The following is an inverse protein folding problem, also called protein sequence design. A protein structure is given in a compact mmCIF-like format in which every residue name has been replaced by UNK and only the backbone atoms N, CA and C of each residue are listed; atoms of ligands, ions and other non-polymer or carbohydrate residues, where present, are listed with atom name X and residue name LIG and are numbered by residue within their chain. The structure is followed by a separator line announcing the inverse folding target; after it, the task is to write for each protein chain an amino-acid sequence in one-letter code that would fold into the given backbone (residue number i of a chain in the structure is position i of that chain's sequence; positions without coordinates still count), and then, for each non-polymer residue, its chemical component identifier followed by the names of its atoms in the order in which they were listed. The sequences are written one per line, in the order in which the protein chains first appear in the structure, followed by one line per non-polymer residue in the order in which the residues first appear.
data_IF_936671643014
#
_entry.id   IF_936671643014
#
_cell.length_a   1.000
_cell.length_b   1.000
_cell.length_c   1.000
_cell.angle_alpha   90.00
_cell.angle_beta   90.00
_cell.angle_gamma   90.00
#
_symmetry.space_group_name_H-M   'P 1'
#
loop_
_entity.id
_entity.type
_entity.pdbx_description
1 polymer ?
#
# COMPACT_ATOMS: atom_id res chain seq x y z
N UNK A 1 -16.14 -25.26 -10.32
CA UNK A 1 -15.98 -24.82 -8.49
C UNK A 1 -14.57 -26.29 -8.84
N UNK A 2 -13.38 -25.94 -8.77
CA UNK A 2 -12.69 -27.01 -8.60
C UNK A 2 -11.85 -26.83 -7.34
N UNK A 3 -12.62 -27.36 -6.18
CA UNK A 3 -12.10 -27.77 -4.65
C UNK A 3 -9.83 -28.03 -4.84
N UNK A 4 -9.30 -27.58 -4.45
CA UNK A 4 -7.54 -27.58 -4.09
C UNK A 4 -7.85 -29.37 -4.09
N UNK A 5 -6.92 -29.97 -4.66
CA UNK A 5 -6.62 -31.56 -4.15
C UNK A 5 -5.20 -31.23 -3.18
N UNK A 6 -5.24 -30.63 -1.96
CA UNK A 6 -3.99 -30.13 -1.37
C UNK A 6 -4.00 -31.27 -0.16
N UNK A 7 -4.90 -31.51 0.10
CA UNK A 7 -4.56 -32.81 0.93
C UNK A 7 -4.40 -34.11 0.89
N UNK A 8 -3.40 -34.08 0.27
CA UNK A 8 -3.07 -35.58 -0.06
C UNK A 8 -1.78 -36.09 0.85
N UNK A 9 -2.06 -37.04 1.95
CA UNK A 9 -1.26 -37.64 2.72
C UNK A 9 -1.10 -37.08 3.62
N UNK A 10 -2.33 -37.09 4.84
CA UNK A 10 -1.58 -37.35 6.48
C UNK A 10 -2.38 -38.68 7.10
N UNK A 11 -1.61 -39.24 7.57
CA UNK A 11 -2.37 -40.72 7.87
C UNK A 11 -3.83 -40.36 8.63
N UNK A 12 -4.81 -41.03 8.66
CA UNK A 12 -5.87 -40.82 9.06
C UNK A 12 -5.26 -40.97 11.11
N UNK A 13 -6.16 -39.82 11.74
CA UNK A 13 -5.90 -39.78 12.94
C UNK A 13 -7.68 -40.19 13.42
N UNK A 14 -7.97 -41.26 14.45
CA UNK A 14 -8.99 -41.59 14.74
C UNK A 14 -9.86 -40.53 14.60
N UNK A 15 -11.40 -40.94 14.37
CA UNK A 15 -12.44 -40.09 14.47
C UNK A 15 -12.86 -39.14 15.46
N UNK A 16 -12.45 -39.51 16.50
CA UNK A 16 -12.88 -38.60 17.49
C UNK A 16 -11.69 -37.81 17.79
N UNK A 17 -10.14 -38.02 17.35
CA UNK A 17 -9.43 -36.42 17.35
C UNK A 17 -9.59 -35.51 16.45
N UNK A 18 -10.16 -35.79 15.22
CA UNK A 18 -11.09 -34.75 14.26
C UNK A 18 -12.23 -34.19 15.22
N UNK A 19 -12.90 -34.78 15.70
CA UNK A 19 -13.99 -34.05 16.44
C UNK A 19 -13.65 -32.98 17.29
N UNK A 20 -12.80 -33.35 18.02
CA UNK A 20 -11.97 -32.78 19.36
C UNK A 20 -11.23 -31.39 18.98
N UNK A 21 -10.38 -31.77 17.57
CA UNK A 21 -10.12 -30.81 17.18
C UNK A 21 -10.49 -29.52 16.29
N UNK A 22 -11.64 -29.63 15.95
CA UNK A 22 -12.24 -28.55 15.29
C UNK A 22 -12.44 -27.04 15.68
N UNK A 23 -12.50 -26.73 16.88
CA UNK A 23 -12.91 -25.71 18.01
C UNK A 23 -11.17 -24.86 18.00
N UNK A 24 -9.49 -25.79 17.45
CA UNK A 24 -8.47 -25.45 17.97
C UNK A 24 -7.11 -25.41 16.94
N UNK A 25 -7.90 -25.31 15.41
CA UNK A 25 -6.94 -25.41 14.52
C UNK A 25 -7.28 -24.27 13.47
N UNK A 26 -6.33 -23.22 13.78
CA UNK A 26 -5.66 -22.61 12.82
C UNK A 26 -5.74 -23.24 11.37
N UNK A 27 -6.78 -22.87 10.35
CA UNK A 27 -6.73 -23.44 8.81
C UNK A 27 -5.24 -22.99 8.37
N UNK A 28 -4.54 -24.28 8.59
CA UNK A 28 -3.23 -24.30 7.69
C UNK A 28 -3.86 -24.10 6.26
N UNK A 29 -3.37 -22.53 5.45
CA UNK A 29 -3.67 -22.96 4.37
C UNK A 29 -2.59 -22.93 3.57
N UNK A 30 -3.41 -23.95 2.89
CA UNK A 30 -2.25 -24.70 1.54
C UNK A 30 -1.65 -23.52 0.96
N UNK A 31 0.08 -23.61 0.17
CA UNK A 31 0.23 -22.80 -0.93
C UNK A 31 -0.75 -22.81 -1.90
N UNK A 32 -1.46 -23.01 -2.51
CA UNK A 32 -2.61 -23.09 -3.25
C UNK A 32 -3.75 -21.85 -3.19
N UNK A 33 -3.90 -21.69 -1.75
CA UNK A 33 -4.72 -20.25 -1.18
C UNK A 33 -4.12 -19.52 -1.07
N UNK A 34 -2.91 -19.33 -1.11
CA UNK A 34 -1.70 -18.00 -0.91
C UNK A 34 -1.49 -17.47 -2.20
N UNK A 35 -2.04 -18.24 -3.31
CA UNK A 35 -1.67 -17.58 -4.84
C UNK A 35 -2.89 -16.98 -5.18
N UNK A 36 -4.14 -17.36 -4.76
CA UNK A 36 -5.58 -17.13 -5.29
C UNK A 36 -5.55 -15.77 -5.16
N UNK A 37 -6.26 -15.17 -6.69
CA UNK A 37 -6.73 -13.75 -6.98
C UNK A 37 -7.58 -13.16 -6.52
N UNK A 38 -7.62 -12.13 -5.71
CA UNK A 38 -8.73 -11.22 -4.92
C UNK A 38 -8.30 -9.98 -5.57
N UNK A 39 -9.80 -9.34 -5.26
CA UNK A 39 -10.16 -8.08 -5.77
C UNK A 39 -11.10 -7.54 -4.10
N UNK A 40 -11.39 -6.31 -4.22
CA UNK A 40 -11.91 -5.45 -3.01
C UNK A 40 -13.45 -6.08 -3.01
N UNK A 41 -13.84 -6.07 -1.79
CA UNK A 41 -15.58 -6.27 -1.35
C UNK A 41 -16.26 -5.26 -2.15
N UNK A 42 -15.60 -4.01 -1.89
CA UNK A 42 -16.68 -2.47 -2.07
C UNK A 42 -15.55 -1.87 -2.90
N UNK A 43 -15.77 -1.82 -3.75
CA UNK A 43 -14.17 -1.50 -4.73
C UNK A 43 -14.67 -0.22 -4.71
N UNK A 44 -16.35 0.18 -4.69
CA UNK A 44 -16.42 2.01 -5.14
C UNK A 44 -16.05 2.69 -3.39
N UNK A 45 -16.60 1.93 -2.38
CA UNK A 45 -16.27 3.04 -0.98
C UNK A 45 -14.88 3.21 -0.76
N UNK A 46 -13.88 1.75 -1.08
CA UNK A 46 -12.48 1.85 -0.87
C UNK A 46 -12.01 2.46 -1.93
N UNK A 47 -12.30 1.99 -3.16
CA UNK A 47 -10.94 2.78 -4.02
C UNK A 47 -11.98 4.56 -3.60
N UNK A 48 -12.98 4.99 -3.36
CA UNK A 48 -13.46 6.39 -3.31
C UNK A 48 -12.30 7.22 -1.85
N UNK A 49 -12.19 6.25 -0.68
CA UNK A 49 -11.77 6.35 0.37
C UNK A 49 -9.92 6.47 0.39
N UNK A 50 -9.43 5.52 -0.60
CA UNK A 50 -8.12 5.50 -1.04
C UNK A 50 -8.19 6.61 -1.57
N UNK A 51 -9.07 7.01 -2.94
CA UNK A 51 -8.57 8.05 -3.67
C UNK A 51 -8.20 9.72 -2.71
N UNK A 52 -9.04 9.63 -1.74
CA UNK A 52 -9.05 10.71 -0.81
C UNK A 52 -8.09 10.67 0.05
N UNK A 53 -7.38 9.52 0.24
CA UNK A 53 -5.55 9.83 1.27
C UNK A 53 -5.16 9.78 0.00
N UNK A 54 -4.95 9.29 -1.05
CA UNK A 54 -3.69 9.88 -1.68
C UNK A 54 -3.86 11.51 -1.70
N UNK A 55 -5.13 12.22 -2.29
CA UNK A 55 -5.45 13.01 -2.14
C UNK A 55 -4.32 14.31 -1.12
N UNK A 56 -4.71 13.79 0.00
CA UNK A 56 -4.22 14.08 1.21
C UNK A 56 -3.07 14.00 1.29
N UNK A 57 -2.29 12.76 0.65
CA UNK A 57 -0.78 12.63 0.54
C UNK A 57 -0.19 13.69 -0.34
N UNK A 58 -0.74 13.57 -1.65
CA UNK A 58 0.20 14.64 -2.51
C UNK A 58 -0.30 16.07 -1.61
N UNK A 59 -1.00 16.75 -1.44
CA UNK A 59 -1.13 18.14 -0.59
C UNK A 59 -0.49 18.03 -0.02
N UNK A 60 -0.09 16.99 1.14
CA UNK A 60 0.47 16.72 2.11
C UNK A 60 2.45 17.48 1.27
N UNK A 61 3.43 16.71 0.98
CA UNK A 61 4.25 16.53 -0.16
C UNK A 61 4.47 17.85 -0.82
N UNK A 62 3.45 18.59 -1.16
CA UNK A 62 3.27 19.87 -1.89
C UNK A 62 3.33 20.81 -1.13
N UNK A 63 2.84 20.89 0.01
CA UNK A 63 2.71 21.79 1.07
C UNK A 63 4.02 21.79 1.91
N UNK A 64 4.74 21.16 1.82
CA UNK A 64 6.22 20.92 2.56
C UNK A 64 7.68 21.79 1.68
N UNK A 65 7.48 22.95 2.26
CA UNK A 65 8.48 23.84 1.74
C UNK A 65 9.82 23.54 1.33
N UNK A 66 10.54 22.70 2.53
CA UNK A 66 12.19 22.09 1.65
C UNK A 66 12.00 21.12 0.85
N UNK A 67 10.48 20.44 0.47
CA UNK A 67 10.49 19.76 -0.47
C UNK A 67 10.62 20.57 -1.81
N UNK A 68 9.17 21.52 -2.17
CA UNK A 68 9.84 22.32 -3.34
C UNK A 68 10.94 23.52 -3.50
N UNK A 69 11.54 23.65 -2.58
CA UNK A 69 12.81 23.81 -3.03
C UNK A 69 13.73 22.74 -3.51
N UNK A 70 13.69 21.96 -3.79
CA UNK A 70 14.42 20.49 -4.70
C UNK A 70 14.33 20.71 -6.06
N UNK A 71 15.60 20.26 -6.79
CA UNK A 71 15.22 20.10 -8.13
C UNK A 71 14.21 18.95 -8.87
N UNK A 72 13.39 19.77 -9.62
CA UNK A 72 12.39 18.86 -10.44
C UNK A 72 12.74 17.08 -10.23
N UNK A 73 13.61 16.83 -10.78
CA UNK A 73 14.03 15.81 -10.87
C UNK A 73 13.91 14.70 -9.66
N UNK A 74 14.59 15.44 -8.46
CA UNK A 74 14.32 15.16 -7.17
C UNK A 74 13.19 14.99 -6.44
N UNK A 75 12.65 15.62 -7.03
CA UNK A 75 10.91 16.22 -6.39
C UNK A 75 9.94 14.56 -6.73
N UNK A 76 10.48 14.32 -8.29
CA UNK A 76 9.80 13.16 -8.95
C UNK A 76 10.33 11.64 -8.07
N UNK A 77 11.94 12.19 -8.47
CA UNK A 77 11.89 10.63 -7.55
C UNK A 77 12.37 10.06 -6.05
N UNK A 78 11.65 11.05 -5.31
CA UNK A 78 11.28 11.31 -4.05
C UNK A 78 9.84 10.83 -3.86
N UNK A 79 9.06 11.10 -4.86
CA UNK A 79 7.65 10.81 -4.89
C UNK A 79 7.78 9.60 -5.36
N UNK A 80 8.19 9.00 -6.04
CA UNK A 80 8.08 7.68 -6.99
C UNK A 80 8.11 6.23 -5.75
N UNK A 81 9.36 7.45 -5.01
CA UNK A 81 9.91 6.04 -3.43
C UNK A 81 9.50 6.30 -2.90
N UNK A 82 8.09 7.50 -2.44
CA UNK A 82 7.84 7.26 -0.98
C UNK A 82 6.14 7.97 -1.42
N UNK A 83 5.52 7.83 -2.17
CA UNK A 83 4.10 7.88 -2.26
C UNK A 83 3.54 6.72 -1.71
N UNK A 84 4.02 5.29 -1.47
CA UNK A 84 3.65 3.69 -1.23
C UNK A 84 3.25 4.41 0.25
N UNK A 85 4.29 4.11 0.88
CA UNK A 85 4.49 4.19 2.53
C UNK A 85 3.80 5.55 3.25
N UNK A 86 3.46 6.63 2.31
CA UNK A 86 3.14 7.87 2.44
C UNK A 86 1.75 7.89 2.36
N UNK A 87 1.29 7.24 1.45
CA UNK A 87 -0.28 6.53 0.98
C UNK A 87 -0.50 5.73 1.88
N UNK A 88 0.25 4.51 2.52
CA UNK A 88 -0.63 3.51 3.29
C UNK A 88 -0.49 4.27 4.83
N UNK A 89 0.14 4.66 5.52
CA UNK A 89 0.43 5.69 6.65
C UNK A 89 -0.72 6.62 6.54
N UNK A 90 -1.25 7.41 5.20
CA UNK A 90 -2.64 7.92 5.33
C UNK A 90 -3.65 7.21 5.91
N UNK A 91 -4.00 5.81 5.02
CA UNK A 91 -5.00 5.04 5.30
C UNK A 91 -5.22 4.77 6.85
N UNK A 92 -3.75 4.39 7.74
CA UNK A 92 -3.51 4.28 8.86
C UNK A 92 -4.10 5.15 9.63
N UNK A 93 -3.74 6.62 9.31
CA UNK A 93 -4.61 8.01 9.92
C UNK A 93 -5.92 8.02 9.89
N UNK A 94 -6.50 7.61 8.70
CA UNK A 94 -7.77 7.89 8.44
C UNK A 94 -8.54 6.48 9.01
N UNK A 95 -7.35 5.40 9.46
CA UNK A 95 -8.74 3.98 9.88
C UNK A 95 -9.59 3.73 8.44
N UNK A 96 -8.91 3.28 7.53
CA UNK A 96 -9.55 3.06 6.42
C UNK A 96 -9.34 1.44 6.05
N UNK A 97 -10.25 0.90 6.75
CA UNK A 97 -10.43 -0.38 6.57
C UNK A 97 -10.80 -1.16 5.27
N UNK A 98 -10.45 -2.53 5.01
CA UNK A 98 -10.96 -3.09 3.67
C UNK A 98 -11.20 -4.30 3.56
N UNK A 99 -11.87 -5.16 3.18
CA UNK A 99 -12.42 -6.40 2.83
C UNK A 99 -12.18 -7.06 0.94
N UNK A 100 -11.71 -7.75 0.90
CA UNK A 100 -11.30 -8.42 -0.22
C UNK A 100 -12.14 -9.86 -0.38
N UNK A 101 -12.46 -10.46 -1.66
CA UNK A 101 -12.94 -11.56 -1.81
C UNK A 101 -12.29 -11.66 -3.03
N UNK A 102 -12.85 -13.48 -3.60
CA UNK A 102 -11.81 -13.99 -4.48
C UNK A 102 -12.87 -13.40 -5.72
N UNK A 103 -11.35 -12.97 -6.28
CA UNK A 103 -11.53 -12.17 -7.98
C UNK A 103 -12.39 -13.30 -8.82
N UNK A 104 -13.35 -13.25 -9.69
CA UNK A 104 -14.45 -13.73 -10.44
C UNK A 104 -13.27 -14.33 -11.35
N UNK A 105 -13.27 -15.47 -11.99
CA UNK A 105 -12.34 -16.02 -13.08
C UNK A 105 -12.36 -15.52 -14.04
N UNK A 106 -11.19 -14.61 -14.73
CA UNK A 106 -11.55 -14.21 -16.04
C UNK A 106 -12.21 -15.36 -17.14
N UNK A 107 -13.18 -14.84 -17.91
CA UNK A 107 -14.61 -15.40 -18.66
C UNK A 107 -13.11 -16.15 -19.62
N UNK A 108 -13.99 -17.32 -20.05
CA UNK A 108 -13.03 -18.47 -21.07
C UNK A 108 -12.70 -17.60 -22.78
N UNK A 109 -13.89 -16.56 -23.18
CA UNK A 109 -13.64 -15.50 -24.00
C UNK A 109 -12.61 -14.60 -23.89
N UNK A 110 -12.68 -13.47 -22.82
CA UNK A 110 -12.38 -12.66 -22.20
C UNK A 110 -10.36 -13.35 -22.39
N UNK A 111 -10.40 -14.87 -22.03
CA UNK A 111 -8.90 -15.12 -21.87
C UNK A 111 -8.37 -15.31 -23.76
N UNK A 112 -9.37 -16.14 -24.16
CA UNK A 112 -9.33 -16.19 -26.02
C UNK A 112 -8.94 -14.93 -26.87
N UNK A 113 -9.50 -13.82 -26.28
CA UNK A 113 -9.61 -12.35 -27.01
C UNK A 113 -8.57 -11.63 -26.64
N UNK A 114 -8.19 -12.11 -25.43
CA UNK A 114 -6.81 -11.22 -25.06
C UNK A 114 -5.59 -12.10 -24.99
N UNK A 115 -5.29 -13.40 -25.42
CA UNK A 115 -4.70 -14.38 -26.06
C UNK A 115 -4.07 -14.03 -27.48
N UNK A 116 -4.69 -13.66 -28.25
CA UNK A 116 -4.57 -13.05 -29.30
C UNK A 116 -3.62 -11.77 -30.02
N UNK A 117 -3.26 -11.38 -28.66
CA UNK A 117 -2.77 -10.09 -28.85
C UNK A 117 -1.20 -9.94 -28.22
N UNK A 118 -1.10 -10.96 -27.48
CA UNK A 118 -0.21 -10.76 -26.44
C UNK A 118 1.42 -11.75 -26.72
N UNK A 119 2.13 -11.56 -28.01
CA UNK A 119 3.13 -12.15 -28.51
C UNK A 119 4.15 -11.07 -27.02
N UNK A 120 4.33 -11.25 -26.27
CA UNK A 120 5.84 -11.08 -25.86
C UNK A 120 5.52 -9.66 -24.58
N UNK A 121 4.30 -10.08 -23.87
CA UNK A 121 4.09 -8.89 -22.93
C UNK A 121 3.52 -10.12 -21.77
N UNK A 122 4.34 -10.15 -20.58
CA UNK A 122 3.33 -10.58 -19.63
C UNK A 122 2.67 -9.49 -19.13
N UNK A 123 1.60 -9.76 -18.46
CA UNK A 123 0.56 -8.91 -17.85
C UNK A 123 1.22 -8.03 -16.63
N UNK A 124 1.95 -6.67 -16.85
CA UNK A 124 2.54 -6.65 -16.03
C UNK A 124 1.49 -5.80 -14.61
N UNK A 125 0.42 -6.79 -14.57
CA UNK A 125 -0.34 -6.26 -13.46
C UNK A 125 -0.59 -7.81 -12.84
N UNK A 126 0.23 -8.10 -12.11
CA UNK A 126 0.16 -9.47 -11.03
C UNK A 126 -1.08 -8.63 -10.32
N UNK A 127 -1.98 -10.13 -10.86
CA UNK A 127 -3.27 -9.77 -9.65
C UNK A 127 -3.24 -10.12 -8.49
N UNK A 128 -3.67 -9.03 -7.92
CA UNK A 128 -3.55 -9.01 -5.79
C UNK A 128 -3.71 -10.31 -5.49
N UNK A 129 -2.77 -10.91 -4.96
CA UNK A 129 -2.96 -12.87 -4.41
C UNK A 129 -3.30 -12.88 -2.94
N UNK A 130 -4.26 -13.32 -2.24
CA UNK A 130 -4.69 -13.34 -1.12
C UNK A 130 -3.51 -13.45 0.09
N UNK A 131 -2.48 -13.87 -0.32
CA UNK A 131 -1.32 -13.67 0.60
C UNK A 131 -0.54 -12.28 0.76
N UNK A 132 -0.54 -11.76 -0.51
CA UNK A 132 0.03 -10.42 -0.31
C UNK A 132 -0.89 -9.36 0.21
N UNK A 133 -2.09 -9.52 0.13
CA UNK A 133 -3.25 -8.98 0.76
C UNK A 133 -3.48 -8.32 1.94
N UNK A 134 -3.12 -10.00 2.55
CA UNK A 134 -3.17 -10.21 4.65
C UNK A 134 -2.16 -9.90 4.97
N UNK A 135 -0.51 -9.71 4.11
CA UNK A 135 0.58 -8.70 4.39
C UNK A 135 0.30 -7.67 4.52
N UNK A 136 0.19 -6.83 3.88
CA UNK A 136 -0.83 -5.70 3.71
C UNK A 136 -1.57 -5.30 5.31
N UNK A 137 -2.49 -6.07 5.32
CA UNK A 137 -3.36 -5.87 6.29
C UNK A 137 -2.99 -6.01 7.71
N UNK A 138 -1.78 -7.57 7.35
CA UNK A 138 -1.25 -7.13 8.93
C UNK A 138 0.07 -5.86 9.33
N UNK A 139 -0.08 -5.27 8.30
CA UNK A 139 0.97 -4.22 8.28
C UNK A 139 -0.02 -2.53 9.05
N UNK A 140 -0.88 -2.68 8.22
CA UNK A 140 -2.05 -1.74 8.85
C UNK A 140 -2.36 -1.61 10.35
N UNK A 141 -2.60 -3.46 10.38
CA UNK A 141 -2.93 -3.67 12.13
C UNK A 141 -1.89 -3.40 12.69
N UNK A 142 -0.63 -3.61 12.31
CA UNK A 142 0.59 -3.03 13.18
C UNK A 142 0.66 -1.96 14.01
N UNK A 143 0.52 -0.92 12.63
CA UNK A 143 0.24 0.41 12.83
C UNK A 143 -0.83 0.94 13.77
N UNK A 144 -2.15 0.36 13.46
CA UNK A 144 -2.98 0.66 14.39
C UNK A 144 -2.97 0.36 15.85
N UNK A 145 -2.09 -0.97 15.92
CA UNK A 145 -2.10 -1.15 17.52
C UNK A 145 -0.42 -0.09 18.01
N UNK A 146 0.26 0.65 17.46
CA UNK A 146 1.13 1.27 17.72
C UNK A 146 1.02 2.94 17.70
N UNK A 147 -0.95 2.81 17.79
CA UNK A 147 -1.29 4.16 18.07
C UNK A 147 -0.49 5.27 18.01
N UNK A 148 0.20 5.54 16.73
CA UNK A 148 0.79 6.89 16.44
C UNK A 148 0.06 7.61 17.10
N UNK A 149 0.97 9.03 17.60
CA UNK A 149 0.13 10.51 17.93
C UNK A 149 0.43 11.17 16.79
N UNK A 150 -0.44 12.74 16.69
CA UNK A 150 -0.47 13.33 15.54
C UNK A 150 0.71 14.08 14.86
N UNK A 151 1.62 14.51 15.89
CA UNK A 151 2.91 14.73 16.40
C UNK A 151 3.88 13.64 15.33
N UNK A 152 4.43 12.43 15.83
CA UNK A 152 4.84 11.15 15.38
C UNK A 152 4.32 10.94 13.67
N UNK A 153 3.10 11.08 13.48
CA UNK A 153 2.71 10.79 12.22
C UNK A 153 3.32 11.78 11.50
N UNK A 154 3.41 13.02 11.90
CA UNK A 154 4.00 14.51 10.86
C UNK A 154 5.54 14.17 10.61
N UNK A 155 6.24 13.90 12.07
CA UNK A 155 7.94 13.60 11.69
C UNK A 155 8.24 12.43 10.88
N UNK A 156 7.34 10.97 11.45
CA UNK A 156 7.75 10.26 10.31
C UNK A 156 7.04 10.29 8.48
N UNK A 157 5.94 10.95 8.34
CA UNK A 157 5.78 11.59 6.81
C UNK A 157 7.40 12.21 6.82
N UNK A 158 7.75 12.61 7.36
CA UNK A 158 9.31 13.92 6.63
C UNK A 158 10.02 12.46 6.45
N UNK A 159 10.63 11.90 7.73
CA UNK A 159 11.45 11.09 7.28
C UNK A 159 11.46 10.03 6.54
N UNK A 160 9.83 9.66 5.76
CA UNK A 160 10.02 8.98 4.74
C UNK A 160 10.13 9.92 3.24
N UNK A 161 9.56 10.90 3.74
CA UNK A 161 9.37 11.44 2.23
C UNK A 161 10.56 11.86 1.68
N UNK A 162 12.08 12.22 3.09
CA UNK A 162 13.46 13.02 2.51
C UNK A 162 14.42 11.65 2.52
N UNK A 163 14.47 10.53 1.44
CA UNK A 163 14.93 9.69 1.24
C UNK A 163 16.04 9.50 0.70
N UNK A 164 17.43 9.93 1.08
CA UNK A 164 18.72 10.14 0.49
C UNK A 164 19.09 8.74 -0.43
N UNK A 165 19.13 7.75 0.05
CA UNK A 165 19.57 6.54 -0.60
C UNK A 165 19.22 6.30 -1.77
N UNK A 166 18.31 7.11 -2.67
CA UNK A 166 17.46 6.80 -3.87
C UNK A 166 18.77 7.58 -4.96
N UNK A 167 19.33 6.43 -6.44
CA UNK A 167 20.15 6.93 -6.88
C UNK A 167 19.44 7.95 -8.08
N UNK A 168 20.65 9.06 -8.03
CA UNK A 168 20.56 10.25 -9.32
C UNK A 168 19.80 11.10 -8.62
N UNK A 169 19.76 11.27 -7.32
CA UNK A 169 19.60 12.37 -6.30
C UNK A 169 20.63 13.33 -6.61
N UNK A 170 20.23 14.48 -7.07
CA UNK A 170 21.26 15.51 -7.25
C UNK A 170 21.35 16.61 -5.71
N UNK A 171 20.68 16.82 -4.50
CA UNK A 171 20.43 17.40 -3.42
C UNK A 171 20.94 16.26 -2.31
N UNK A 172 21.26 15.41 -2.58
CA UNK A 172 21.31 13.81 -1.60
C UNK A 172 21.76 14.43 -0.56
N UNK A 173 22.56 15.58 0.29
CA UNK A 173 23.38 15.50 1.25
C UNK A 173 22.22 16.70 1.92
N UNK A 174 21.49 17.82 1.63
CA UNK A 174 20.13 18.07 2.24
C UNK A 174 19.30 17.60 2.16
N UNK A 175 18.87 16.95 1.78
CA UNK A 175 17.49 15.40 1.73
C UNK A 175 17.94 14.58 2.89
N UNK A 176 19.60 14.33 3.17
CA UNK A 176 19.88 13.84 4.37
C UNK A 176 19.70 14.53 5.51
N UNK A 177 19.78 15.51 5.55
CA UNK A 177 19.82 16.76 6.75
C UNK A 177 18.46 16.57 7.05
N UNK A 178 17.68 16.76 6.06
CA UNK A 178 16.28 16.85 6.20
C UNK A 178 15.82 15.28 6.83
N UNK A 179 15.77 14.42 6.53
CA UNK A 179 15.88 13.27 6.83
C UNK A 179 16.14 13.15 8.77
N UNK A 180 17.35 13.47 8.64
CA UNK A 180 17.87 13.49 9.96
C UNK A 180 17.60 14.46 11.10
N UNK A 181 17.02 15.26 10.53
CA UNK A 181 16.33 16.27 11.41
C UNK A 181 14.76 15.91 11.72
N UNK A 182 13.81 15.46 10.95
CA UNK A 182 12.96 14.63 11.14
C UNK A 182 12.76 13.27 11.92
N UNK A 183 13.96 12.79 12.12
CA UNK A 183 14.35 11.09 12.51
C UNK A 183 14.44 11.70 14.06
N UNK A 184 15.45 12.31 13.98
CA UNK A 184 15.38 13.29 15.24
C UNK A 184 14.39 13.53 16.25
N UNK A 185 13.50 14.70 15.74
CA UNK A 185 12.39 14.98 16.35
C UNK A 185 11.58 14.45 16.83
N UNK A 186 11.27 13.35 15.38
CA UNK A 186 10.70 11.69 16.14
C UNK A 186 11.15 10.93 17.21
N UNK A 187 12.15 10.70 17.77
CA UNK A 187 13.09 9.98 18.82
C UNK A 187 12.87 10.84 19.76
N UNK A 188 12.68 12.65 19.90
CA UNK A 188 12.67 13.19 20.64
C UNK A 188 11.40 13.68 21.52
N UNK A 189 10.47 13.12 21.44
CA UNK A 189 8.86 13.25 21.55
C UNK A 189 8.83 12.18 22.46
N UNK A 190 7.81 12.94 23.47
CA UNK A 190 7.23 12.63 25.24
C UNK A 190 6.53 11.47 25.07
N UNK A 191 6.94 10.17 25.11
CA UNK A 191 5.96 8.46 25.32
C UNK A 191 6.21 7.82 26.49
N UNK A 192 4.86 7.43 26.78
CA UNK A 192 5.72 6.43 28.26
C UNK A 192 6.80 5.27 28.20
N UNK A 193 7.18 4.99 26.83
CA UNK A 193 7.97 4.05 26.18
C UNK A 193 8.92 4.24 25.74
N UNK A 194 9.76 5.73 26.11
CA UNK A 194 11.00 6.48 25.17
C UNK A 194 11.74 5.65 24.40
N UNK A 195 12.42 4.46 25.27
CA UNK A 195 13.59 3.67 24.75
C UNK A 195 13.17 3.22 23.19
N UNK A 196 11.61 2.64 23.75
CA UNK A 196 11.82 1.52 22.32
C UNK A 196 10.94 1.86 21.47
N UNK A 197 10.38 3.16 21.83
CA UNK A 197 9.25 3.50 20.88
C UNK A 197 9.48 4.28 19.38
N UNK A 198 10.62 4.85 19.13
CA UNK A 198 11.45 5.51 18.09
C UNK A 198 11.75 3.86 17.12
N UNK A 199 12.82 3.05 17.82
CA UNK A 199 13.18 2.29 17.04
C UNK A 199 11.82 1.23 16.42
N UNK A 200 10.63 0.99 17.14
CA UNK A 200 9.96 0.49 17.10
C UNK A 200 8.66 1.09 15.96
N UNK A 201 8.82 2.25 15.70
CA UNK A 201 8.29 3.21 14.88
C UNK A 201 8.87 3.00 13.58
N UNK A 202 10.09 2.93 13.02
CA UNK A 202 11.09 2.51 11.98
C UNK A 202 11.03 1.27 11.82
N UNK A 203 10.79 0.46 12.50
CA UNK A 203 10.63 -0.72 12.16
C UNK A 203 9.45 -1.28 11.32
N UNK A 204 8.57 -1.09 11.82
CA UNK A 204 7.21 -0.83 10.87
C UNK A 204 7.03 0.00 9.85
N UNK A 205 7.73 1.34 9.75
CA UNK A 205 7.91 2.17 8.50
C UNK A 205 8.67 1.24 7.09
N UNK A 206 9.64 0.50 7.73
CA UNK A 206 10.15 -0.20 6.86
C UNK A 206 9.31 -1.53 6.34
N UNK A 207 9.02 -2.14 7.14
CA UNK A 207 7.26 -2.68 6.70
C UNK A 207 6.17 -2.17 5.49
N UNK A 208 6.11 -1.26 5.59
CA UNK A 208 5.19 -0.30 4.79
C UNK A 208 6.31 -0.14 3.48
N UNK A 209 7.20 -0.22 3.60
CA UNK A 209 8.03 0.49 2.19
C UNK A 209 8.18 -0.98 1.58
N UNK A 210 8.34 -2.31 2.16
CA UNK A 210 8.27 -3.40 1.87
C UNK A 210 6.90 -3.62 0.84
N UNK A 211 6.30 -2.82 1.06
CA UNK A 211 4.59 -2.97 0.03
C UNK A 211 5.15 -2.85 -1.09
N UNK A 212 4.91 -3.61 -2.60
CA UNK A 212 5.11 -3.23 -3.94
C UNK A 212 3.58 -2.16 -4.50
N UNK A 213 4.29 -1.17 -4.77
CA UNK A 213 3.56 -0.30 -5.76
C UNK A 213 2.47 -1.37 -6.43
N UNK A 214 3.00 -1.99 -7.08
CA UNK A 214 2.08 -2.64 -8.01
C UNK A 214 0.80 -3.04 -7.40
N UNK A 215 1.30 -3.94 -6.06
CA UNK A 215 -0.02 -4.22 -5.48
C UNK A 215 -0.90 -3.62 -5.21
N UNK A 216 -0.36 -2.11 -4.17
CA UNK A 216 -1.66 -0.89 -4.26
C UNK A 216 -2.03 -0.51 -5.51
N UNK A 217 -1.42 -0.17 -6.33
CA UNK A 217 -2.30 0.36 -7.91
C UNK A 217 -3.15 -0.56 -8.60
N UNK A 218 -2.88 -2.26 -8.30
CA UNK A 218 -3.80 -3.50 -8.64
C UNK A 218 -5.11 -3.21 -7.64
N UNK A 219 -4.77 -2.46 -6.40
CA UNK A 219 -5.92 -3.57 -5.34
C UNK A 219 -6.84 -1.77 -5.56
N UNK A 220 -6.51 -0.42 -4.76
CA UNK A 220 -6.87 0.40 -4.83
C UNK A 220 -7.34 1.62 -5.95
N UNK A 221 -6.40 1.40 -6.55
CA UNK A 221 -6.22 2.69 -8.05
C UNK A 221 -6.69 2.11 -9.37
N UNK A 222 -6.54 0.86 -9.67
CA UNK A 222 -6.71 0.27 -10.85
C UNK A 222 -8.16 0.48 -11.42
N UNK A 223 -9.71 0.14 -10.27
CA UNK A 223 -10.31 0.17 -10.42
C UNK A 223 -11.20 1.76 -10.76
N UNK A 224 -10.26 2.83 -10.39
CA UNK A 224 -10.44 3.76 -10.32
C UNK A 224 -10.25 4.29 -12.36
N UNK A 225 -8.96 4.22 -12.40
CA UNK A 225 -7.92 4.68 -13.45
C UNK A 225 -7.82 3.97 -14.52
N UNK A 226 -8.24 2.70 -14.33
CA UNK A 226 -8.28 1.56 -15.36
C UNK A 226 -6.55 1.79 -15.88
N UNK A 227 -6.33 1.43 -17.30
CA UNK A 227 -4.81 1.08 -17.59
C UNK A 227 -4.17 1.89 -17.54
N UNK A 228 -4.63 3.36 -16.85
CA UNK A 228 -3.48 4.42 -16.81
C UNK A 228 -2.10 4.22 -15.68
N UNK A 229 -0.81 4.95 -15.93
CA UNK A 229 0.33 4.59 -15.32
C UNK A 229 0.09 5.78 -14.23
N UNK A 230 0.17 5.01 -12.50
CA UNK A 230 0.60 5.59 -11.48
C UNK A 230 1.67 6.46 -11.20
N UNK A 231 2.39 6.42 -11.92
CA UNK A 231 3.62 7.64 -11.56
C UNK A 231 3.52 8.52 -13.01
N UNK A 232 2.50 8.56 -14.75
CA UNK A 232 1.84 10.17 -14.79
C UNK A 232 1.18 10.61 -14.06
N UNK A 233 0.23 10.31 -13.34
CA UNK A 233 -1.13 10.70 -12.26
C UNK A 233 -0.47 11.22 -11.39
N UNK A 234 0.65 10.65 -10.67
CA UNK A 234 1.13 11.77 -9.63
C UNK A 234 1.98 12.52 -10.10
N UNK A 235 2.87 12.58 -10.85
CA UNK A 235 3.41 13.72 -11.30
C UNK A 235 2.48 14.82 -11.93
N UNK A 236 1.61 14.23 -12.78
CA UNK A 236 0.67 15.62 -13.13
C UNK A 236 -0.40 15.93 -11.53
N UNK A 237 -0.18 14.92 -10.73
CA UNK A 237 -0.94 15.45 -9.66
C UNK A 237 0.19 16.88 -8.47
N UNK A 238 1.48 16.64 -8.37
CA UNK A 238 1.98 17.04 -8.13
C UNK A 238 2.48 18.49 -8.35
N UNK A 239 2.58 18.84 -9.93
CA UNK A 239 2.85 19.87 -10.76
C UNK A 239 1.78 20.37 -11.39
N UNK A 240 0.62 20.06 -11.15
CA UNK A 240 -1.05 20.94 -11.82
C UNK A 240 -0.90 22.16 -10.48
N UNK A 241 -1.03 23.24 -11.10
CA UNK A 241 -1.19 24.88 -10.88
C UNK A 241 -2.25 25.32 -10.97
N UNK A 242 -3.34 25.68 -9.99
CA UNK A 242 -4.02 26.33 -10.67
C UNK A 242 -5.65 25.72 -10.69
N UNK A 243 -6.26 25.47 -9.79
CA UNK A 243 -7.82 25.32 -9.84
C UNK A 243 -8.31 23.63 -10.27
N UNK A 244 -8.61 23.46 -9.21
CA UNK A 244 -9.37 21.64 -9.33
C UNK A 244 -10.77 22.43 -10.07
N UNK A 245 -11.06 21.54 -10.82
CA UNK A 245 -12.19 20.86 -11.34
C UNK A 245 -11.97 19.66 -12.21
N UNK A 246 -12.66 18.22 -11.59
CA UNK A 246 -13.40 17.32 -12.03
C UNK A 246 -11.94 16.52 -12.19
N UNK A 247 -11.51 15.82 -11.39
CA UNK A 247 -11.08 14.07 -11.42
C UNK A 247 -12.31 14.14 -12.53
N UNK A 248 -12.52 13.45 -13.51
CA UNK A 248 -13.45 12.44 -14.55
C UNK A 248 -14.05 11.41 -13.47
N UNK A 249 -13.89 10.97 -12.42
CA UNK A 249 -13.60 9.97 -10.99
C UNK A 249 -14.46 10.04 -9.72
N UNK A 250 -14.50 11.53 -9.88
CA UNK A 250 -15.04 11.57 -8.33
C UNK A 250 -16.39 12.09 -8.50
N UNK A 251 -17.38 11.06 -7.39
CA UNK A 251 -18.82 11.81 -8.06
C UNK A 251 -19.10 12.92 -7.33
N UNK A 252 -19.82 13.82 -8.33
CA UNK A 252 -20.20 15.14 -8.04
C UNK A 252 -20.89 15.28 -6.65
N UNK A 253 -20.46 15.69 -5.80
CA UNK A 253 -21.34 15.85 -4.20
C UNK A 253 -23.17 16.29 -4.30
N UNK A 254 -23.78 15.41 -3.46
CA UNK A 254 -25.62 15.97 -3.81
C UNK A 254 -25.63 17.16 -3.14
#
# INVERSE_FOLDING_TARGET
MRRCRCHGKERQPAILYTLLSQELRPRQQCPCGQRRAVCLRTPQLTCHAASHVLLKTISFVKNVAAFCLLPREDQLLLLDSCWVPLFLLGLVQEMVTFEVMEAPAPSMLKKILLSGQSKGQEPEGTQPTLAAVQRLQGCLNSFWRLDLSPSEFTYLRGAILFNPDIPGLRAALYIESLQREAQRALRELPHPEHRERFPHILRLAASLGSVPAALVTALFFRPVIGDAAMGELLAEMLFEVSGWPRAPWLPLPR
#
